data_IF_107653547913
#
_entry.id   IF_107653547913
#
_cell.length_a   1.000
_cell.length_b   1.000
_cell.length_c   1.000
_cell.angle_alpha   90.00
_cell.angle_beta   90.00
_cell.angle_gamma   90.00
#
_symmetry.space_group_name_H-M   'P 1'
#
loop_
_entity.id
_entity.type
_entity.pdbx_description
1 polymer ?
#
# COMPACT_ATOMS: atom_id res chain seq x y z
N UNK A 1 0.02 -25.58 -12.34
CA UNK A 1 -0.74 -24.75 -11.79
C UNK A 1 -0.14 -23.37 -11.03
N UNK A 2 -0.04 -22.02 -11.27
CA UNK A 2 0.82 -21.35 -10.75
C UNK A 2 0.33 -20.15 -9.89
N UNK A 3 0.32 -21.10 -8.44
CA UNK A 3 -0.15 -20.18 -7.57
C UNK A 3 0.35 -18.79 -6.98
N UNK A 4 -0.68 -17.70 -7.39
CA UNK A 4 -0.45 -16.70 -6.60
C UNK A 4 -0.46 -15.73 -5.68
N UNK A 5 0.59 -15.41 -5.07
CA UNK A 5 0.68 -15.10 -3.34
C UNK A 5 0.79 -13.98 -3.26
N UNK A 6 0.30 -12.98 -1.86
CA UNK A 6 0.12 -11.82 -2.27
C UNK A 6 1.75 -12.01 -1.46
N UNK A 7 2.67 -10.94 -2.16
CA UNK A 7 3.86 -10.38 -1.81
C UNK A 7 4.20 -10.05 -0.23
N UNK A 8 3.13 -9.65 0.15
CA UNK A 8 2.99 -8.59 1.36
C UNK A 8 2.63 -9.73 2.30
N UNK A 9 1.68 -10.34 2.55
CA UNK A 9 1.28 -11.30 3.81
C UNK A 9 1.18 -13.04 3.45
N UNK A 10 1.85 -13.19 2.19
CA UNK A 10 2.21 -14.41 1.72
C UNK A 10 0.77 -15.42 1.01
N UNK A 11 -0.29 -14.79 1.75
CA UNK A 11 -1.79 -15.96 1.64
C UNK A 11 -1.56 -16.04 -0.58
N UNK A 12 -2.22 -17.25 -0.34
CA UNK A 12 -2.28 -17.11 -1.92
C UNK A 12 -3.68 -16.81 -2.41
N UNK A 13 -3.69 -16.03 -3.31
CA UNK A 13 -4.73 -15.30 -4.14
C UNK A 13 -5.15 -16.13 -5.24
N UNK A 14 -6.62 -15.68 -5.62
CA UNK A 14 -7.60 -16.32 -7.01
C UNK A 14 -6.87 -15.05 -8.11
N UNK A 15 -6.97 -15.09 -9.16
CA UNK A 15 -6.21 -14.43 -10.06
C UNK A 15 -7.20 -12.96 -10.60
N UNK A 16 -8.19 -13.49 -9.71
CA UNK A 16 -9.35 -12.45 -9.81
C UNK A 16 -9.71 -11.45 -8.66
N UNK A 17 -8.34 -11.68 -7.32
CA UNK A 17 -8.32 -10.95 -6.22
C UNK A 17 -7.13 -10.39 -6.82
N UNK A 18 -5.92 -10.53 -7.43
CA UNK A 18 -4.84 -10.60 -6.97
C UNK A 18 -4.86 -8.60 -8.13
N UNK A 19 -4.42 -8.20 -7.14
CA UNK A 19 -3.39 -6.66 -8.21
C UNK A 19 -2.37 -6.60 -8.33
N UNK A 20 -2.16 -5.82 -9.57
CA UNK A 20 -0.62 -5.79 -9.59
C UNK A 20 0.33 -4.32 -9.05
N UNK A 21 0.45 -4.01 -8.49
CA UNK A 21 1.26 -2.75 -8.33
C UNK A 21 2.07 -2.34 -9.21
N UNK A 22 1.12 -1.13 -9.77
CA UNK A 22 2.26 -0.27 -11.10
C UNK A 22 3.23 0.66 -11.32
N UNK A 23 3.70 0.51 -9.50
CA UNK A 23 5.43 1.01 -9.41
C UNK A 23 6.57 -0.24 -9.06
N UNK A 24 5.95 -1.59 -8.39
CA UNK A 24 6.74 -2.12 -8.14
C UNK A 24 6.82 -3.43 -8.94
N UNK A 25 5.77 -3.35 -9.32
CA UNK A 25 4.99 -4.98 -10.22
C UNK A 25 4.81 -6.15 -9.74
N UNK A 26 4.87 -6.05 -8.31
CA UNK A 26 4.26 -7.13 -7.13
C UNK A 26 3.33 -7.50 -7.18
N UNK A 27 2.66 -8.51 -6.90
CA UNK A 27 0.88 -9.18 -6.90
C UNK A 27 0.70 -8.69 -5.37
N UNK A 28 -0.29 -8.05 -5.36
CA UNK A 28 -0.74 -7.72 -3.85
C UNK A 28 -2.24 -8.39 -3.50
N UNK A 29 -2.44 -8.85 -2.25
CA UNK A 29 -3.85 -8.71 -2.18
C UNK A 29 -5.18 -7.86 -2.22
N UNK A 30 -6.35 -7.50 -1.80
CA UNK A 30 -7.18 -6.63 -2.02
C UNK A 30 -6.76 -5.21 -0.95
N UNK A 31 -6.33 -6.22 0.25
CA UNK A 31 -6.24 -5.22 1.64
C UNK A 31 -4.88 -4.55 1.44
N UNK A 32 -3.45 -5.32 0.37
CA UNK A 32 -1.86 -4.66 0.60
C UNK A 32 -2.21 -3.70 -0.61
N UNK A 33 -2.98 -3.57 -1.19
CA UNK A 33 -3.52 -2.57 -2.58
C UNK A 33 -4.38 -0.98 -2.31
N UNK A 34 -4.15 -0.20 -3.25
CA UNK A 34 -4.94 0.70 -3.09
C UNK A 34 -4.90 1.59 -4.05
N UNK A 35 -6.07 2.41 -4.44
CA UNK A 35 -5.98 2.94 -5.98
C UNK A 35 -5.28 4.60 -5.15
N UNK A 36 -4.69 5.30 -6.15
CA UNK A 36 -4.49 6.28 -6.04
C UNK A 36 -3.58 7.09 -7.25
N UNK A 37 -4.66 7.99 -8.00
CA UNK A 37 -4.33 8.90 -8.47
C UNK A 37 -4.28 7.90 -10.04
N UNK A 38 -5.39 7.16 -10.43
CA UNK A 38 -5.78 6.47 -11.22
C UNK A 38 -4.90 5.22 -11.74
N UNK A 39 -4.11 4.51 -10.31
CA UNK A 39 -3.35 3.77 -10.60
C UNK A 39 -3.38 2.28 -9.35
N UNK A 40 -2.94 1.03 -9.51
CA UNK A 40 -3.02 0.56 -8.36
C UNK A 40 -1.95 0.64 -7.42
N UNK A 41 -1.56 0.72 -6.32
CA UNK A 41 -0.19 0.64 -5.70
C UNK A 41 -0.30 -0.03 -4.31
N UNK A 42 0.61 -1.15 -4.01
CA UNK A 42 0.72 -1.62 -2.96
C UNK A 42 0.70 -0.88 -1.67
N UNK A 43 0.60 -0.99 -0.59
CA UNK A 43 0.53 -0.30 0.69
C UNK A 43 2.00 0.25 1.04
N UNK A 44 3.01 -0.44 0.68
CA UNK A 44 4.03 0.16 0.78
C UNK A 44 4.73 1.38 -0.52
N UNK A 45 4.27 1.12 -1.53
CA UNK A 45 4.60 2.26 -2.88
C UNK A 45 3.64 2.98 -2.45
N UNK A 46 2.61 3.12 -1.92
CA UNK A 46 1.72 4.49 -1.62
C UNK A 46 2.14 5.32 -0.33
N UNK A 47 2.51 4.87 0.71
CA UNK A 47 3.50 5.42 1.80
C UNK A 47 4.18 6.03 1.49
N UNK A 48 5.37 5.17 0.58
CA UNK A 48 6.69 6.01 -0.09
C UNK A 48 6.11 7.18 -0.99
N UNK A 49 4.88 7.19 -1.54
CA UNK A 49 4.73 8.12 -2.38
C UNK A 49 4.75 9.37 -2.00
N UNK A 50 3.48 9.35 -0.24
CA UNK A 50 2.63 10.03 0.15
C UNK A 50 3.99 10.71 0.88
N UNK A 51 4.74 10.00 1.61
CA UNK A 51 6.30 10.48 2.27
C UNK A 51 6.63 11.65 1.17
N UNK A 52 6.88 11.35 -0.21
CA UNK A 52 7.45 12.09 -0.97
C UNK A 52 6.56 13.30 -1.48
N UNK A 53 5.43 13.31 -1.16
CA UNK A 53 4.32 14.43 -1.54
C UNK A 53 4.11 15.04 -0.28
N UNK A 54 4.61 15.05 1.18
CA UNK A 54 4.73 15.01 2.35
C UNK A 54 5.41 16.07 2.94
N UNK A 55 6.86 15.00 2.02
CA UNK A 55 7.93 15.80 2.24
C UNK A 55 8.74 16.90 1.49
N UNK A 56 7.47 17.52 0.45
CA UNK A 56 7.44 18.53 -0.25
C UNK A 56 7.07 19.61 0.24
N UNK A 57 6.55 19.59 1.64
CA UNK A 57 5.70 20.80 2.41
C UNK A 57 6.72 20.29 3.60
N UNK A 58 7.83 21.72 3.96
CA UNK A 58 8.31 21.84 4.85
C UNK A 58 7.43 21.82 6.09
N UNK A 59 8.10 21.15 7.46
CA UNK A 59 7.52 21.53 8.43
C UNK A 59 6.51 20.58 9.34
N UNK A 60 6.76 20.28 10.44
CA UNK A 60 6.34 20.47 12.16
C UNK A 60 4.29 19.57 11.73
N UNK A 61 4.78 19.02 13.04
CA UNK A 61 3.05 19.13 13.25
C UNK A 61 2.59 17.49 12.70
N UNK A 62 2.42 16.75 13.10
CA UNK A 62 1.49 16.11 14.06
C UNK A 62 2.01 14.95 14.36
N UNK A 63 3.16 14.35 15.70
CA UNK A 63 2.97 13.45 16.74
C UNK A 63 2.38 13.00 18.02
N UNK A 64 0.84 13.77 17.54
CA UNK A 64 0.22 13.65 19.05
C UNK A 64 -1.57 13.28 18.81
N UNK A 65 -1.50 12.01 18.78
CA UNK A 65 -2.90 11.45 18.88
C UNK A 65 -2.69 10.24 19.44
N UNK A 66 -2.27 9.64 19.75
CA UNK A 66 -2.62 8.06 20.48
C UNK A 66 -3.24 8.35 21.94
N UNK A 67 -4.88 8.71 21.33
CA UNK A 67 -5.31 9.12 22.80
C UNK A 67 -6.34 7.24 22.30
N UNK A 68 -5.81 6.75 23.57
CA UNK A 68 -6.78 5.25 23.62
C UNK A 68 -6.93 5.95 25.04
N UNK A 69 -8.04 6.24 24.75
CA UNK A 69 -9.66 6.45 25.79
C UNK A 69 -9.48 4.96 26.76
N UNK A 70 -9.00 4.66 28.02
CA UNK A 70 -9.21 3.37 28.57
C UNK A 70 -10.32 4.17 29.98
#
# INVERSE_FOLDING_TARGET
>A
MKIITCAVCGIPLRPEEAKKCSECGHIVCREHVRFHRNRWLCTTCLRKKLYKEAGSKEHEDVLDLAVIQF
#
